data_IF_732099703988
#
_entry.id   IF_732099703988
#
_cell.length_a   1.000
_cell.length_b   1.000
_cell.length_c   1.000
_cell.angle_alpha   90.00
_cell.angle_beta   90.00
_cell.angle_gamma   90.00
#
_symmetry.space_group_name_H-M   'P 1'
#
loop_
_entity.id
_entity.type
_entity.pdbx_description
1 polymer ?
#
# COMPACT_ATOMS: atom_id res chain seq x y z
N UNK A 1 12.23 -44.33 -41.22
CA UNK A 1 12.24 -46.21 -40.79
C UNK A 1 11.61 -45.77 -39.30
N UNK A 2 10.38 -46.49 -39.57
CA UNK A 2 9.65 -46.46 -38.21
C UNK A 2 10.11 -47.16 -37.06
N UNK A 3 10.39 -46.74 -35.84
CA UNK A 3 10.21 -47.77 -34.64
C UNK A 3 8.92 -47.56 -33.60
N UNK A 4 8.24 -48.47 -33.67
CA UNK A 4 7.18 -48.36 -32.49
C UNK A 4 7.88 -49.35 -31.28
N UNK A 5 7.66 -48.79 -30.35
CA UNK A 5 7.95 -49.46 -29.05
C UNK A 5 6.82 -49.50 -28.73
N UNK A 6 5.78 -50.90 -28.12
CA UNK A 6 4.85 -51.64 -27.41
C UNK A 6 5.48 -51.77 -26.14
N UNK A 7 4.12 -50.62 -25.27
CA UNK A 7 4.42 -51.34 -23.72
C UNK A 7 3.49 -51.87 -23.16
N UNK A 8 3.97 -53.11 -22.84
CA UNK A 8 2.78 -54.36 -22.41
C UNK A 8 2.17 -54.12 -21.03
N UNK A 9 1.22 -53.99 -20.81
CA UNK A 9 0.38 -53.90 -19.90
C UNK A 9 -0.37 -55.23 -18.99
N UNK A 10 0.73 -55.40 -17.59
CA UNK A 10 0.33 -56.34 -16.95
C UNK A 10 -0.58 -56.41 -16.32
N UNK A 11 -1.55 -56.82 -16.33
CA UNK A 11 -2.65 -57.18 -15.25
C UNK A 11 -2.82 -58.06 -14.14
N UNK A 12 -2.57 -58.09 -12.95
CA UNK A 12 -2.44 -58.73 -11.84
C UNK A 12 -3.47 -58.81 -11.08
N UNK A 13 -4.26 -59.53 -11.39
CA UNK A 13 -5.30 -60.42 -10.26
C UNK A 13 -5.69 -60.28 -8.92
N UNK A 14 -6.11 -59.17 -8.14
CA UNK A 14 -5.60 -59.19 -6.44
C UNK A 14 -7.32 -60.22 -6.18
N UNK A 15 -7.19 -61.41 -5.53
CA UNK A 15 -8.38 -61.97 -4.57
C UNK A 15 -8.46 -61.15 -3.73
N UNK A 16 -9.96 -61.12 -3.62
CA UNK A 16 -10.89 -60.70 -2.69
C UNK A 16 -10.88 -61.56 -1.30
N UNK A 17 -10.48 -61.36 -0.16
CA UNK A 17 -10.15 -61.77 0.96
C UNK A 17 -11.64 -61.11 1.61
N UNK A 18 -12.94 -61.78 2.09
CA UNK A 18 -13.14 -61.73 3.33
C UNK A 18 -12.87 -61.57 4.52
N UNK A 19 -12.89 -59.86 4.97
CA UNK A 19 -12.51 -59.37 6.33
C UNK A 19 -14.11 -59.57 7.17
N UNK A 20 -13.93 -61.08 8.22
CA UNK A 20 -15.22 -61.01 8.95
C UNK A 20 -15.11 -59.57 10.09
N UNK A 21 -16.44 -58.93 10.10
CA UNK A 21 -16.38 -58.00 11.17
C UNK A 21 -16.88 -58.63 12.01
N UNK A 22 -16.56 -58.81 13.28
CA UNK A 22 -16.88 -59.03 14.17
C UNK A 22 -17.91 -57.91 15.34
N UNK A 23 -18.75 -57.79 15.12
CA UNK A 23 -19.60 -56.51 15.79
C UNK A 23 -19.40 -56.51 17.20
N UNK A 24 -18.16 -55.79 17.80
CA UNK A 24 -18.36 -55.62 18.67
C UNK A 24 -19.34 -54.46 19.61
N UNK A 25 -20.08 -54.77 20.50
CA UNK A 25 -21.10 -53.89 21.55
C UNK A 25 -20.51 -53.31 22.18
N UNK A 26 -20.11 -51.74 21.84
CA UNK A 26 -19.43 -50.75 22.60
C UNK A 26 -21.01 -50.30 23.86
N UNK A 27 -20.47 -51.26 24.72
CA UNK A 27 -21.39 -50.44 25.91
C UNK A 27 -20.64 -48.83 26.41
N UNK A 28 -21.97 -47.99 26.50
CA UNK A 28 -21.00 -46.53 27.10
C UNK A 28 -20.45 -46.60 28.22
N UNK A 29 -19.39 -46.18 28.48
CA UNK A 29 -18.80 -45.81 29.63
C UNK A 29 -19.06 -44.49 29.69
N UNK A 30 -19.72 -44.14 30.79
CA UNK A 30 -19.93 -42.86 31.77
C UNK A 30 -18.85 -42.37 32.23
N UNK A 31 -18.40 -41.58 31.86
CA UNK A 31 -16.85 -41.03 31.82
C UNK A 31 -16.17 -39.62 31.40
N UNK A 32 -16.11 -38.67 31.90
CA UNK A 32 -15.36 -37.66 32.16
C UNK A 32 -14.99 -37.08 30.38
N UNK A 33 -16.06 -35.75 30.29
CA UNK A 33 -16.32 -34.93 29.39
C UNK A 33 -15.15 -33.69 29.75
N UNK A 34 -13.54 -34.46 29.56
CA UNK A 34 -12.50 -33.93 29.26
C UNK A 34 -12.84 -32.40 28.29
N UNK A 35 -13.23 -31.51 28.97
CA UNK A 35 -13.19 -29.92 28.16
C UNK A 35 -11.62 -30.47 27.19
N UNK A 36 -12.12 -30.25 26.33
CA UNK A 36 -10.82 -30.04 25.31
C UNK A 36 -10.90 -28.56 25.17
N UNK A 37 -10.21 -27.86 25.80
CA UNK A 37 -9.86 -26.36 25.68
C UNK A 37 -9.40 -26.34 24.52
N UNK A 38 -10.33 -26.22 23.37
CA UNK A 38 -10.08 -25.75 22.04
C UNK A 38 -8.27 -24.56 22.00
N UNK A 39 -7.41 -24.73 21.82
CA UNK A 39 -6.66 -24.07 21.60
C UNK A 39 -7.47 -23.11 20.17
N UNK A 40 -8.03 -22.13 20.70
CA UNK A 40 -7.78 -20.53 19.75
C UNK A 40 -6.95 -20.55 20.34
N UNK A 41 -5.73 -20.35 19.14
CA UNK A 41 -4.77 -20.16 18.69
C UNK A 41 -5.00 -18.03 19.28
N UNK A 42 -4.99 -17.52 19.53
CA UNK A 42 -4.79 -16.05 19.71
C UNK A 42 -4.22 -15.39 18.70
N UNK A 43 -3.80 -15.86 17.27
CA UNK A 43 -3.28 -15.40 16.41
C UNK A 43 -4.43 -15.36 14.89
N UNK A 44 -5.58 -14.91 15.32
CA UNK A 44 -6.63 -14.02 14.47
C UNK A 44 -6.21 -12.78 14.26
N UNK A 45 -5.73 -12.31 13.17
CA UNK A 45 -5.33 -10.98 12.85
C UNK A 45 -6.67 -10.16 13.27
N UNK A 46 -6.42 -9.31 13.97
CA UNK A 46 -7.03 -8.13 14.38
C UNK A 46 -7.43 -7.30 12.94
N UNK A 47 -8.62 -6.96 12.28
CA UNK A 47 -8.93 -5.98 11.04
C UNK A 47 -9.14 -4.46 11.59
N UNK A 48 -7.82 -3.64 11.16
CA UNK A 48 -8.16 -2.30 11.60
C UNK A 48 -9.06 -1.59 10.14
N UNK A 49 -10.29 -0.99 10.27
CA UNK A 49 -10.50 -0.53 9.25
C UNK A 49 -10.70 1.21 9.53
N UNK A 50 -9.64 1.51 8.22
CA UNK A 50 -9.58 2.92 8.54
C UNK A 50 -10.44 4.44 7.94
N UNK A 51 -10.73 5.17 9.12
CA UNK A 51 -11.68 6.31 8.42
C UNK A 51 -11.63 6.98 7.62
N UNK A 52 -12.07 6.97 6.11
CA UNK A 52 -12.00 7.50 5.19
C UNK A 52 -12.01 9.38 5.30
N UNK A 53 -13.29 9.52 6.28
CA UNK A 53 -13.60 10.90 6.55
C UNK A 53 -13.03 11.45 7.68
N UNK A 54 -12.34 11.18 8.11
CA UNK A 54 -10.77 11.94 9.52
C UNK A 54 -9.64 11.24 9.08
N UNK A 55 -9.52 10.48 7.36
CA UNK A 55 -8.00 10.54 7.60
C UNK A 55 -7.96 11.43 6.16
N UNK A 56 -6.40 11.85 6.73
CA UNK A 56 -5.88 12.71 5.12
C UNK A 56 -4.66 12.47 4.81
N UNK A 57 -4.22 12.98 3.55
CA UNK A 57 -2.68 12.90 2.78
C UNK A 57 -2.65 14.11 2.63
N UNK A 58 -1.85 15.03 2.78
CA UNK A 58 -0.97 16.09 2.51
C UNK A 58 0.25 15.57 1.50
N UNK A 59 -0.07 16.34 0.21
CA UNK A 59 0.96 15.78 -0.51
C UNK A 59 2.10 17.40 -0.04
N UNK A 60 3.02 17.71 -0.97
CA UNK A 60 4.10 18.21 -1.51
C UNK A 60 4.65 17.98 -2.11
N UNK A 61 5.11 18.77 -3.67
CA UNK A 61 5.93 18.78 -4.32
C UNK A 61 6.26 20.37 -5.16
N UNK A 62 7.44 20.46 -6.07
CA UNK A 62 7.47 21.74 -6.57
C UNK A 62 8.96 21.60 -7.36
N UNK A 63 9.02 23.08 -8.00
CA UNK A 63 10.71 23.27 -8.61
C UNK A 63 11.82 23.09 -8.11
N UNK A 64 12.59 22.23 -8.48
CA UNK A 64 13.51 22.01 -7.43
C UNK A 64 14.46 23.29 -7.21
N UNK A 65 14.61 24.26 -7.88
CA UNK A 65 15.14 25.52 -7.65
C UNK A 65 15.21 26.26 -7.05
N UNK A 66 13.47 26.44 -6.83
CA UNK A 66 12.67 27.15 -6.46
C UNK A 66 12.77 27.30 -4.79
N UNK A 67 12.40 28.07 -4.08
CA UNK A 67 12.17 27.72 -2.52
C UNK A 67 10.80 27.78 -1.99
N UNK A 68 9.87 27.96 -2.48
CA UNK A 68 8.21 27.79 -2.91
C UNK A 68 7.89 26.19 -3.58
N UNK A 69 7.11 25.43 -2.50
CA UNK A 69 6.40 23.98 -2.76
C UNK A 69 5.33 24.57 -3.01
N UNK A 70 4.26 23.69 -3.97
CA UNK A 70 2.86 23.71 -3.93
C UNK A 70 2.37 22.31 -2.63
N UNK A 71 1.67 22.89 -2.27
CA UNK A 71 0.72 21.88 -1.24
C UNK A 71 -0.48 21.64 -1.36
N UNK A 72 -1.00 20.57 -1.09
CA UNK A 72 -2.86 19.95 -1.36
C UNK A 72 -3.15 18.70 -0.51
N UNK A 73 -3.75 18.54 -0.94
CA UNK A 73 -4.46 17.28 0.03
C UNK A 73 -5.48 16.00 -0.93
N UNK A 74 -5.07 15.17 -0.61
CA UNK A 74 -5.75 13.57 -1.25
C UNK A 74 -6.75 12.91 0.12
N UNK A 75 -7.45 11.96 -0.19
CA UNK A 75 -8.50 11.41 0.92
C UNK A 75 -8.29 9.72 -0.23
N UNK A 76 -8.53 8.96 1.42
CA UNK A 76 -8.38 7.63 0.92
C UNK A 76 -10.07 7.43 1.01
N UNK A 77 -9.78 6.28 -0.34
CA UNK A 77 -11.12 5.71 -0.97
C UNK A 77 -11.54 4.11 0.24
N UNK A 78 -10.59 3.71 0.87
CA UNK A 78 -10.52 2.67 1.52
C UNK A 78 -9.49 2.52 1.86
N UNK A 79 -9.32 1.57 3.40
CA UNK A 79 -8.23 1.18 3.83
C UNK A 79 -8.47 -0.06 5.14
N UNK A 80 -7.88 -1.19 5.12
CA UNK A 80 -7.79 -2.07 5.74
C UNK A 80 -6.25 -2.12 6.06
N UNK A 81 -5.96 -2.73 7.71
CA UNK A 81 -4.46 -2.81 8.41
C UNK A 81 -5.13 -4.01 8.78
N UNK A 82 -3.98 -5.32 8.71
CA UNK A 82 -3.98 -6.51 9.48
C UNK A 82 -3.07 -6.67 10.73
N UNK A 83 -3.46 -6.75 11.86
CA UNK A 83 -2.63 -6.60 12.92
C UNK A 83 -2.94 -7.89 13.47
N UNK A 84 -1.70 -8.58 14.19
CA UNK A 84 -1.45 -9.40 14.79
C UNK A 84 -1.31 -9.40 15.94
N UNK A 85 -1.27 -10.23 17.36
CA UNK A 85 -0.31 -10.13 18.54
C UNK A 85 1.09 -9.70 18.48
N UNK A 86 1.43 -8.66 19.21
CA UNK A 86 2.58 -7.73 19.28
C UNK A 86 2.45 -6.64 18.49
N UNK A 87 1.61 -6.20 18.19
CA UNK A 87 1.54 -5.11 17.24
C UNK A 87 2.11 -4.94 16.17
N UNK A 88 2.04 -5.85 15.62
CA UNK A 88 2.77 -5.93 14.21
C UNK A 88 1.88 -5.71 12.87
N UNK A 89 1.88 -5.05 11.63
CA UNK A 89 0.93 -5.44 10.81
C UNK A 89 1.74 -6.46 10.06
N UNK A 90 0.83 -7.22 9.67
CA UNK A 90 1.46 -8.33 9.12
C UNK A 90 0.61 -8.10 7.14
N UNK A 91 0.11 -7.48 7.01
CA UNK A 91 -0.43 -7.14 5.96
C UNK A 91 -1.52 -5.69 5.68
N UNK A 92 -1.89 -5.08 4.80
CA UNK A 92 -3.01 -4.25 4.22
C UNK A 92 -2.83 -3.46 3.36
N UNK A 93 -3.85 -2.79 2.79
CA UNK A 93 -4.32 -2.11 2.15
C UNK A 93 -4.58 -0.84 2.22
N UNK A 94 -4.54 0.21 1.54
CA UNK A 94 -4.76 1.35 1.38
C UNK A 94 -5.03 2.06 0.33
N UNK A 95 -6.51 2.26 -0.31
CA UNK A 95 -6.60 3.54 -1.34
C UNK A 95 -6.72 4.42 -1.16
N UNK A 96 -6.31 5.03 -2.45
CA UNK A 96 -5.81 6.25 -2.47
C UNK A 96 -6.83 6.75 -3.52
N UNK A 97 -7.96 8.20 -3.41
CA UNK A 97 -8.35 8.55 -4.85
C UNK A 97 -7.65 9.65 -4.98
N UNK A 98 -7.00 9.78 -6.17
CA UNK A 98 -6.21 10.80 -7.07
C UNK A 98 -7.76 11.56 -7.41
N UNK A 99 -8.67 11.17 -7.86
CA UNK A 99 -9.68 12.31 -7.95
C UNK A 99 -10.15 13.53 -6.90
N UNK A 100 -9.67 13.33 -5.95
CA UNK A 100 -9.94 14.31 -4.37
C UNK A 100 -8.63 15.33 -4.65
N UNK A 101 -7.59 15.24 -5.45
CA UNK A 101 -6.55 15.93 -5.32
C UNK A 101 -7.08 17.71 -5.33
N UNK A 102 -6.69 18.09 -4.43
CA UNK A 102 -6.71 19.58 -3.91
C UNK A 102 -5.35 20.67 -3.90
N UNK A 103 -5.10 21.71 -4.04
CA UNK A 103 -4.22 22.61 -3.73
C UNK A 103 -4.47 23.84 -2.59
N UNK A 104 -3.81 24.07 -1.88
CA UNK A 104 -4.03 24.38 -0.27
C UNK A 104 -3.30 25.49 -0.18
N UNK A 105 -2.12 26.22 -1.40
CA UNK A 105 -1.30 27.07 -1.47
C UNK A 105 -1.48 28.67 -1.91
N UNK A 106 -1.91 28.10 -3.32
CA UNK A 106 -2.56 29.16 -4.27
C UNK A 106 -3.94 29.87 -3.63
N UNK A 107 -3.53 30.99 -3.67
CA UNK A 107 -5.00 32.26 -3.30
C UNK A 107 -5.64 32.18 -4.57
N UNK A 108 -5.14 32.27 -5.79
CA UNK A 108 -5.70 32.51 -6.97
C UNK A 108 -6.51 31.39 -7.21
N UNK A 109 -7.77 31.20 -7.47
CA UNK A 109 -8.84 29.99 -8.00
C UNK A 109 -7.93 29.66 -9.70
N UNK A 110 -8.24 30.35 -10.61
CA UNK A 110 -7.60 30.00 -11.70
C UNK A 110 -6.08 29.31 -11.88
N UNK A 111 -5.20 30.00 -10.79
CA UNK A 111 -4.43 29.43 -10.86
C UNK A 111 -4.21 27.46 -10.59
N UNK A 112 -4.41 27.75 -9.21
CA UNK A 112 -5.28 26.25 -8.77
C UNK A 112 -5.88 25.47 -9.58
N UNK A 113 -6.89 25.89 -10.18
CA UNK A 113 -7.41 24.94 -11.03
C UNK A 113 -6.67 23.95 -12.16
N UNK A 114 -5.88 25.32 -12.90
CA UNK A 114 -4.85 24.76 -14.56
C UNK A 114 -3.86 23.51 -13.49
N UNK A 115 -3.22 24.07 -12.08
CA UNK A 115 -2.47 23.45 -11.59
C UNK A 115 -3.02 21.59 -11.48
N UNK A 116 -4.11 21.95 -10.68
CA UNK A 116 -4.72 20.59 -10.34
C UNK A 116 -5.17 20.40 -12.13
N UNK A 117 -5.50 20.45 -12.75
CA UNK A 117 -5.88 20.13 -14.29
C UNK A 117 -4.70 19.40 -14.81
N UNK A 118 -3.51 20.15 -14.31
CA UNK A 118 -1.93 19.71 -14.76
C UNK A 118 -1.69 18.44 -14.15
N UNK A 119 -1.55 18.27 -13.37
CA UNK A 119 -1.75 16.94 -12.20
C UNK A 119 -2.47 16.09 -12.60
N UNK A 120 -3.91 16.11 -12.66
CA UNK A 120 -4.50 14.99 -13.69
C UNK A 120 -4.32 14.47 -14.68
N UNK A 121 -3.29 15.50 -15.61
CA UNK A 121 -4.10 15.07 -16.90
C UNK A 121 -2.61 14.44 -17.31
N UNK A 122 -2.32 13.59 -18.19
CA UNK A 122 -1.95 12.37 -19.05
C UNK A 122 -0.14 12.87 -18.84
N UNK A 123 0.08 13.99 -18.87
CA UNK A 123 1.88 14.66 -18.45
C UNK A 123 2.08 14.41 -16.91
N UNK A 124 1.14 13.87 -16.30
CA UNK A 124 1.42 13.26 -14.63
C UNK A 124 0.49 12.36 -14.19
N UNK A 125 -0.42 12.00 -13.26
CA UNK A 125 -0.65 11.43 -12.57
C UNK A 125 -1.80 10.36 -13.63
N UNK A 126 -2.36 10.83 -14.51
CA UNK A 126 -3.18 10.24 -15.36
C UNK A 126 -4.38 9.87 -14.99
N UNK A 127 -4.92 10.78 -13.91
CA UNK A 127 -6.02 10.38 -12.92
C UNK A 127 -7.48 9.62 -13.56
N UNK A 128 -7.45 10.40 -15.34
CA UNK A 128 -8.60 9.68 -15.67
C UNK A 128 -8.90 8.50 -15.93
N UNK A 129 -7.08 7.58 -16.96
CA UNK A 129 -6.98 6.49 -16.29
C UNK A 129 -6.67 5.11 -15.08
N UNK A 130 -5.90 6.26 -14.24
CA UNK A 130 -5.50 6.01 -13.18
C UNK A 130 -5.69 6.58 -12.13
N UNK A 131 -7.88 6.63 -11.73
CA UNK A 131 -7.78 7.00 -10.59
C UNK A 131 -7.64 7.07 -9.01
N UNK A 132 -7.12 5.67 -9.21
CA UNK A 132 -6.42 5.24 -7.60
C UNK A 132 -5.05 4.94 -7.87
N UNK A 133 -4.71 5.32 -6.39
CA UNK A 133 -3.04 4.74 -6.26
C UNK A 133 -3.38 4.20 -5.34
N UNK A 134 -2.11 2.74 -4.55
CA UNK A 134 -2.93 1.96 -3.88
C UNK A 134 -1.17 1.58 -2.74
N UNK A 135 -1.43 1.37 -1.78
CA UNK A 135 -0.43 1.16 -0.60
C UNK A 135 -0.90 -0.02 -0.32
N UNK A 136 -0.26 -1.38 -0.92
CA UNK A 136 0.14 -2.32 0.02
C UNK A 136 0.73 -3.13 0.96
N UNK A 137 0.64 -2.74 2.36
CA UNK A 137 1.49 -2.84 3.41
C UNK A 137 1.60 -4.61 3.62
N UNK A 138 3.03 -5.00 3.51
CA UNK A 138 3.78 -6.38 3.28
C UNK A 138 3.91 -7.09 4.97
N UNK A 139 4.77 -6.06 5.75
CA UNK A 139 4.86 -5.89 6.97
C UNK A 139 5.61 -4.67 7.81
N UNK A 140 5.82 -4.59 9.02
CA UNK A 140 5.97 -3.77 9.50
C UNK A 140 7.39 -4.13 10.87
N UNK A 141 7.88 -3.68 11.30
CA UNK A 141 8.87 -3.57 12.69
C UNK A 141 8.64 -2.51 13.60
N UNK A 142 8.25 -2.95 14.76
CA UNK A 142 8.28 -1.92 16.02
C UNK A 142 10.21 -1.67 15.97
N UNK A 143 10.21 -0.24 15.89
CA UNK A 143 11.66 0.44 16.05
C UNK A 143 12.17 1.00 17.36
N UNK A 144 10.80 1.26 18.35
CA UNK A 144 11.02 2.03 19.42
C UNK A 144 9.74 2.59 20.03
N UNK A 145 9.51 3.35 20.93
CA UNK A 145 8.41 3.80 21.37
C UNK A 145 9.03 5.80 21.77
N UNK A 146 7.97 6.33 21.23
CA UNK A 146 8.08 7.66 22.03
C UNK A 146 7.77 8.21 23.16
N UNK A 147 7.80 9.16 23.88
CA UNK A 147 8.06 9.99 25.19
C UNK A 147 6.79 9.31 26.12
N UNK A 148 5.84 9.64 24.94
CA UNK A 148 4.14 9.41 25.16
C UNK A 148 3.38 8.21 25.18
N UNK A 149 4.17 7.58 25.15
CA UNK A 149 4.15 5.67 24.93
C UNK A 149 3.73 5.72 23.61
N UNK A 150 3.46 6.30 21.93
CA UNK A 150 3.18 5.95 20.75
C UNK A 150 4.30 4.77 20.47
N UNK A 151 3.74 4.44 19.66
CA UNK A 151 4.95 3.11 18.78
C UNK A 151 5.13 3.14 17.64
N UNK A 152 6.71 3.71 17.24
CA UNK A 152 7.81 3.96 16.38
C UNK A 152 7.87 2.71 15.01
N UNK A 153 7.02 2.85 14.51
CA UNK A 153 7.37 1.62 13.24
C UNK A 153 7.80 1.91 12.07
N UNK A 154 8.98 0.73 11.62
CA UNK A 154 8.85 0.93 10.27
C UNK A 154 7.81 0.08 9.60
N UNK A 155 7.53 0.34 8.06
CA UNK A 155 6.24 -0.17 7.46
C UNK A 155 7.33 -0.69 5.97
N UNK A 156 6.83 -1.59 5.51
CA UNK A 156 7.63 -1.48 4.33
C UNK A 156 6.14 -2.34 3.55
N UNK A 157 6.14 -2.24 2.46
CA UNK A 157 4.75 -2.23 1.53
C UNK A 157 5.46 -2.03 0.00
N UNK A 158 4.42 -2.09 -0.89
CA UNK A 158 4.15 -2.18 -2.98
C UNK A 158 3.53 -0.87 -3.03
N UNK A 159 3.96 0.35 -3.27
CA UNK A 159 3.40 1.22 -3.67
C UNK A 159 3.13 1.07 -5.36
N UNK A 160 1.64 1.39 -5.61
CA UNK A 160 1.30 1.71 -6.81
C UNK A 160 1.14 2.98 -7.30
N UNK A 161 1.22 3.81 -7.99
CA UNK A 161 1.15 4.77 -8.86
C UNK A 161 0.72 4.61 -10.26
N UNK A 162 -0.12 5.48 -11.14
CA UNK A 162 -0.45 4.82 -12.35
C UNK A 162 -0.70 2.90 -12.58
N UNK A 163 0.30 2.76 -13.42
CA UNK A 163 -0.12 0.59 -13.76
C UNK A 163 1.55 0.37 -12.90
N UNK A 164 2.68 1.47 -12.40
CA UNK A 164 3.82 1.00 -11.92
C UNK A 164 3.36 0.33 -10.05
N UNK A 165 4.29 -0.83 -9.72
CA UNK A 165 4.17 -0.73 -8.67
C UNK A 165 6.08 -0.95 -8.08
N UNK A 166 5.95 -0.18 -7.21
CA UNK A 166 7.60 0.15 -6.29
C UNK A 166 7.49 -0.50 -4.66
N UNK A 167 8.41 -1.17 -4.56
CA UNK A 167 8.58 -1.30 -3.03
C UNK A 167 8.87 -0.19 -2.21
N UNK A 168 8.37 0.33 -0.89
CA UNK A 168 8.91 1.28 -0.38
C UNK A 168 8.55 0.91 0.89
N UNK A 169 9.52 1.83 1.71
CA UNK A 169 9.96 1.23 3.16
C UNK A 169 9.67 3.12 3.95
N UNK A 170 8.61 3.17 5.21
CA UNK A 170 8.68 4.54 5.50
C UNK A 170 8.28 4.33 7.26
N UNK A 171 8.61 5.39 8.03
CA UNK A 171 8.51 5.02 9.04
C UNK A 171 7.04 5.73 9.90
N UNK A 172 6.21 5.79 10.61
CA UNK A 172 5.15 5.51 11.20
C UNK A 172 5.16 5.95 12.70
N UNK A 173 4.45 6.40 13.42
CA UNK A 173 4.03 6.86 14.63
C UNK A 173 2.86 6.45 15.03
N UNK A 174 2.29 5.14 16.05
CA UNK A 174 1.05 4.79 15.81
C UNK A 174 0.36 4.74 17.67
N UNK A 175 -0.64 5.36 17.56
CA UNK A 175 -1.46 5.47 18.83
C UNK A 175 -2.55 3.78 18.36
N UNK A 176 -1.61 2.66 19.11
CA UNK A 176 -2.02 1.55 19.22
C UNK A 176 -3.49 1.04 20.02
N UNK A 177 -2.80 2.32 21.34
CA UNK A 177 -3.72 1.54 22.83
C UNK A 177 -5.20 2.70 22.63
N UNK A 178 -5.03 3.23 22.21
CA UNK A 178 -6.22 4.19 22.15
C UNK A 178 -8.20 3.60 21.20
N UNK A 179 -9.12 3.95 21.78
CA UNK A 179 -10.22 3.26 21.13
C UNK A 179 -10.40 3.25 19.27
N UNK A 180 -9.62 5.00 19.21
CA UNK A 180 -9.63 5.24 17.47
C UNK A 180 -8.37 5.08 17.28
N UNK A 181 -7.84 4.15 16.84
CA UNK A 181 -6.26 4.21 16.75
C UNK A 181 -5.49 4.93 15.56
N UNK A 182 -4.63 6.08 15.64
CA UNK A 182 -3.88 6.67 14.65
C UNK A 182 -2.62 6.77 14.33
N UNK A 183 -2.38 7.01 13.04
CA UNK A 183 -0.79 6.67 12.46
C UNK A 183 -0.55 7.76 12.18
N UNK A 184 0.58 8.49 12.05
CA UNK A 184 1.32 9.76 11.24
C UNK A 184 2.04 9.26 11.18
N UNK A 185 3.33 10.21 9.66
CA UNK A 185 4.18 9.82 9.84
C UNK A 185 4.15 10.40 8.11
N UNK A 186 5.15 10.41 7.40
CA UNK A 186 5.69 11.04 6.60
C UNK A 186 6.30 9.69 5.30
N UNK A 187 5.69 9.70 3.76
CA UNK A 187 6.50 8.84 2.67
C UNK A 187 6.71 9.55 1.86
N UNK A 188 8.35 9.53 0.78
CA UNK A 188 8.79 10.27 -0.09
C UNK A 188 9.14 9.30 -1.04
N UNK A 189 8.71 9.71 -2.44
CA UNK A 189 8.80 8.53 -3.07
C UNK A 189 9.22 9.20 -4.30
N UNK A 190 10.41 8.87 -5.42
CA UNK A 190 10.50 9.44 -6.60
C UNK A 190 9.43 8.99 -7.89
N UNK A 191 8.65 10.47 -8.30
CA UNK A 191 7.23 10.12 -9.00
C UNK A 191 7.91 9.54 -10.11
N UNK A 192 9.46 9.61 -10.68
CA UNK A 192 10.42 9.87 -12.49
C UNK A 192 10.06 7.80 -12.59
N UNK A 193 10.12 7.08 -10.78
CA UNK A 193 9.80 5.40 -10.90
C UNK A 193 8.59 5.04 -10.96
N UNK A 194 7.36 5.89 -11.07
CA UNK A 194 6.20 5.36 -11.64
C UNK A 194 5.46 6.04 -12.95
N UNK A 195 6.62 6.59 -13.66
CA UNK A 195 6.70 7.26 -14.94
C UNK A 195 6.00 8.75 -15.10
N UNK A 196 5.78 9.52 -13.91
CA UNK A 196 6.34 10.97 -14.28
C UNK A 196 7.09 11.47 -14.72
N UNK A 197 7.21 11.87 -15.81
CA UNK A 197 7.98 12.10 -16.43
C UNK A 197 8.31 13.76 -16.79
N UNK A 198 7.53 14.50 -16.37
CA UNK A 198 7.23 15.83 -17.10
C UNK A 198 8.05 16.35 -16.61
N UNK A 199 8.83 17.26 -17.01
CA UNK A 199 10.16 18.07 -16.77
C UNK A 199 11.34 17.45 -15.46
N UNK A 200 11.50 16.36 -15.14
CA UNK A 200 12.07 15.51 -14.80
C UNK A 200 13.58 15.74 -14.75
N UNK A 201 14.31 15.78 -13.50
CA UNK A 201 15.82 16.47 -13.30
C UNK A 201 16.47 14.99 -14.10
N UNK A 202 16.22 14.35 -14.40
CA UNK A 202 16.73 12.83 -15.66
C UNK A 202 16.51 13.93 -17.03
N UNK A 203 16.39 14.85 -17.03
CA UNK A 203 16.51 15.41 -18.94
C UNK A 203 17.07 16.67 -18.74
N UNK A 204 17.89 16.90 -17.49
CA UNK A 204 18.94 18.31 -17.10
C UNK A 204 20.30 17.58 -18.12
N UNK A 205 20.57 16.98 -17.76
CA UNK A 205 21.75 15.95 -18.28
C UNK A 205 21.85 15.47 -20.05
N UNK A 206 20.70 15.91 -20.50
CA UNK A 206 20.43 14.66 -22.08
C UNK A 206 20.42 16.47 -22.72
N UNK A 207 21.15 16.44 -23.41
CA UNK A 207 21.98 17.47 -24.26
C UNK A 207 20.32 17.54 -25.60
N UNK A 208 19.82 15.92 -25.88
CA UNK A 208 19.03 15.99 -26.95
C UNK A 208 17.83 15.93 -26.67
N UNK A 209 17.15 15.91 -25.54
CA UNK A 209 16.14 16.02 -24.95
C UNK A 209 15.23 17.32 -25.22
N UNK A 210 14.29 16.76 -25.66
CA UNK A 210 13.17 17.90 -26.15
C UNK A 210 12.88 19.53 -25.27
N UNK A 211 13.34 18.77 -24.09
CA UNK A 211 13.39 20.26 -23.29
C UNK A 211 14.87 20.89 -23.61
N UNK A 212 15.24 20.25 -23.68
CA UNK A 212 16.64 21.08 -23.87
C UNK A 212 16.62 21.88 -25.39
N UNK A 213 16.30 21.36 -26.37
CA UNK A 213 15.38 22.16 -27.70
C UNK A 213 14.56 23.28 -27.38
N UNK A 214 13.74 23.46 -26.25
CA UNK A 214 13.37 24.54 -26.18
C UNK A 214 13.99 25.96 -25.46
N UNK A 215 15.35 25.29 -24.98
CA UNK A 215 16.70 26.41 -24.31
C UNK A 215 16.71 27.48 -24.75
N UNK A 216 16.42 27.92 -26.45
CA UNK A 216 16.90 28.89 -27.36
C UNK A 216 16.11 29.83 -27.16
N UNK A 217 15.15 29.68 -26.01
CA UNK A 217 14.24 31.49 -26.14
C UNK A 217 14.40 31.85 -24.49
N UNK A 218 15.70 32.87 -23.77
CA UNK A 218 15.67 33.51 -22.64
C UNK A 218 15.47 32.94 -21.16
N UNK A 219 14.46 31.58 -21.12
CA UNK A 219 14.23 31.38 -19.77
C UNK A 219 15.32 30.05 -19.64
N UNK A 220 16.10 29.93 -18.29
CA UNK A 220 17.17 29.42 -18.41
C UNK A 220 15.97 27.69 -18.05
N UNK A 221 16.22 26.88 -18.74
CA UNK A 221 15.59 25.43 -18.48
C UNK A 221 15.65 24.87 -16.92
N UNK A 222 16.20 25.55 -16.12
CA UNK A 222 16.81 24.93 -14.99
C UNK A 222 15.82 25.69 -14.12
N UNK A 223 15.09 26.89 -14.03
CA UNK A 223 13.84 27.36 -13.60
C UNK A 223 12.54 26.93 -13.67
N UNK A 224 12.81 25.48 -14.20
CA UNK A 224 11.63 25.21 -14.81
C UNK A 224 11.66 23.61 -14.33
N UNK A 225 12.40 23.06 -13.99
CA UNK A 225 12.42 21.27 -13.25
C UNK A 225 12.13 21.49 -12.28
N UNK A 226 10.60 20.63 -12.20
CA UNK A 226 10.05 19.68 -10.99
C UNK A 226 11.24 18.84 -10.33
N UNK A 227 10.93 18.62 -9.22
CA UNK A 227 11.60 18.09 -7.84
C UNK A 227 10.96 16.67 -8.68
N UNK A 228 11.95 15.27 -8.59
CA UNK A 228 11.55 14.34 -8.35
C UNK A 228 10.56 13.76 -7.38
N UNK A 229 10.92 14.12 -6.31
CA UNK A 229 10.61 13.44 -4.96
C UNK A 229 9.36 14.00 -4.56
N UNK A 230 8.49 13.21 -4.29
CA UNK A 230 6.76 14.07 -3.57
C UNK A 230 7.25 13.64 -2.09
N UNK A 231 6.70 14.36 -1.41
CA UNK A 231 6.46 13.94 -0.08
C UNK A 231 4.94 14.12 0.16
N UNK A 232 4.28 12.93 1.12
CA UNK A 232 3.40 13.05 1.49
C UNK A 232 3.30 12.69 2.85
N UNK A 233 2.48 13.46 3.97
CA UNK A 233 2.24 13.63 5.27
C UNK A 233 0.96 12.70 5.06
N UNK A 234 1.41 11.77 6.08
CA UNK A 234 -0.06 11.34 6.63
C UNK A 234 -0.41 11.58 7.97
N UNK A 235 -2.12 11.38 7.78
CA UNK A 235 -2.71 10.91 9.75
C UNK A 235 -4.00 10.37 9.02
N UNK A 236 -3.51 9.17 9.28
CA UNK A 236 -4.98 7.91 9.01
C UNK A 236 -5.83 7.61 10.76
N UNK A 237 -6.92 7.96 10.44
CA UNK A 237 -7.61 7.39 11.82
C UNK A 237 -8.30 6.26 11.54
N UNK A 238 -8.37 5.49 12.54
CA UNK A 238 -9.76 3.74 12.28
C UNK A 238 -10.60 4.75 12.96
N UNK A 239 -11.72 3.33 12.12
CA UNK A 239 -13.08 3.87 12.77
C UNK A 239 -13.09 3.03 14.24
N UNK A 240 -13.87 3.21 14.96
CA UNK A 240 -13.90 2.61 16.42
C UNK A 240 -13.77 1.23 16.37
N UNK A 241 -13.05 0.42 17.25
CA UNK A 241 -13.25 -1.09 17.48
C UNK A 241 -12.58 -2.12 16.07
N UNK A 242 -11.98 -3.02 16.51
CA UNK A 242 -11.61 -3.69 15.81
C UNK A 242 -12.48 -4.96 15.46
N UNK A 243 -12.43 -5.48 14.08
CA UNK A 243 -13.37 -6.27 13.58
C UNK A 243 -12.46 -7.93 13.81
N UNK A 244 -12.73 -8.56 14.51
CA UNK A 244 -12.02 -9.54 14.92
C UNK A 244 -12.83 -10.54 13.94
N UNK A 245 -12.46 -11.43 13.23
CA UNK A 245 -13.50 -12.53 12.22
C UNK A 245 -13.44 -13.54 13.23
#
# INVERSE_FOLDING_TARGET
MKKIIYLLILCTSISAQSLDLKEQKLTPKKGVISKQQGFISDDVPATIILDRRNSILKWKGGLKFAVSNHLGTLKIRQGRILLIENKNFTGGKIEINMATMTNTDLSDPGKRERLIGHLRSEDFFDVEHFPIASLDIKSSKLIGKTNDGLYNVQITGDLTIKSITKPITFNATIDLDSKVKKATGTLIFNRTDFGVQYRAEMHLDNPDSFWNKLRSTRDTAKDRVIRDEIEIEFEMNSLPGMLRK
#
